data_IF_863404008854
#
_entry.id   IF_863404008854
#
_cell.length_a   1.000
_cell.length_b   1.000
_cell.length_c   1.000
_cell.angle_alpha   90.00
_cell.angle_beta   90.00
_cell.angle_gamma   90.00
#
_symmetry.space_group_name_H-M   'P 1'
#
loop_
_entity.id
_entity.type
_entity.pdbx_description
1 polymer ?
#
# COMPACT_ATOMS: atom_id res chain seq x y z
N UNK A 1 2.86 -6.58 -34.80
CA UNK A 1 2.36 -7.14 -33.14
C UNK A 1 2.19 -6.65 -32.17
N UNK A 2 0.88 -6.08 -32.16
CA UNK A 2 0.58 -5.24 -30.55
C UNK A 2 1.35 -6.25 -29.35
N UNK A 3 2.32 -5.35 -29.04
CA UNK A 3 3.31 -5.42 -27.47
C UNK A 3 2.44 -4.86 -26.69
N UNK A 4 0.84 -5.38 -26.17
CA UNK A 4 0.01 -5.00 -24.98
C UNK A 4 1.59 -4.99 -23.80
N UNK A 5 1.13 -4.04 -23.20
CA UNK A 5 2.03 -4.19 -21.85
C UNK A 5 1.31 -4.88 -21.04
N UNK A 6 2.38 -6.38 -20.75
CA UNK A 6 2.42 -7.53 -20.22
C UNK A 6 1.63 -7.29 -18.59
N UNK A 7 0.97 -7.66 -17.63
CA UNK A 7 0.39 -7.09 -16.41
C UNK A 7 1.50 -6.74 -15.62
N UNK A 8 2.49 -7.47 -15.70
CA UNK A 8 3.48 -7.32 -15.07
C UNK A 8 4.39 -5.53 -15.15
N UNK A 9 4.11 -4.88 -16.66
CA UNK A 9 4.69 -3.85 -16.89
C UNK A 9 4.06 -2.28 -16.40
N UNK A 10 3.02 -2.94 -16.48
CA UNK A 10 1.63 -1.72 -15.75
C UNK A 10 1.80 -1.74 -14.35
N UNK A 11 2.59 -2.99 -13.36
CA UNK A 11 2.19 -3.18 -11.95
C UNK A 11 3.85 -2.39 -11.42
N UNK A 12 5.38 -2.19 -12.74
CA UNK A 12 6.06 -1.94 -12.67
C UNK A 12 6.14 -0.29 -12.47
N UNK A 13 5.59 -0.08 -13.57
CA UNK A 13 4.61 1.13 -14.16
C UNK A 13 4.49 2.00 -12.91
N UNK A 14 3.22 1.32 -12.33
CA UNK A 14 2.42 2.19 -10.96
C UNK A 14 3.54 2.20 -10.04
N UNK A 15 3.93 1.51 -9.47
CA UNK A 15 5.23 1.11 -8.51
C UNK A 15 6.01 2.37 -8.65
N UNK A 16 6.76 2.39 -9.91
CA UNK A 16 7.74 3.41 -9.85
C UNK A 16 6.91 5.01 -9.90
N UNK A 17 5.82 4.98 -10.88
CA UNK A 17 5.26 6.50 -10.68
C UNK A 17 4.67 6.76 -9.24
N UNK A 18 3.84 6.06 -8.39
CA UNK A 18 3.56 5.90 -7.29
C UNK A 18 4.87 6.36 -5.40
N UNK A 19 6.12 5.78 -6.14
CA UNK A 19 7.05 6.10 -5.28
C UNK A 19 8.29 6.68 -5.69
N UNK A 20 8.24 7.06 -7.03
CA UNK A 20 9.51 7.99 -7.34
C UNK A 20 9.36 9.15 -6.22
N UNK A 21 10.15 10.18 -5.79
CA UNK A 21 10.20 11.38 -5.27
C UNK A 21 9.45 10.92 -3.63
N UNK A 22 10.27 9.84 -3.24
CA UNK A 22 9.27 9.60 -2.16
C UNK A 22 10.72 9.19 -0.77
N UNK A 23 10.59 9.66 0.39
CA UNK A 23 11.56 8.81 1.70
C UNK A 23 10.92 7.80 1.98
N UNK A 24 11.69 6.38 2.90
CA UNK A 24 11.10 5.33 2.79
C UNK A 24 10.72 5.62 4.45
N UNK A 25 9.33 5.72 5.55
CA UNK A 25 9.25 5.85 6.18
C UNK A 25 9.02 4.30 6.68
N UNK A 26 9.16 2.94 6.69
CA UNK A 26 9.96 1.76 6.63
C UNK A 26 8.16 0.75 7.23
N UNK A 27 8.40 -0.48 7.55
CA UNK A 27 6.96 -0.98 7.71
C UNK A 27 6.14 -0.73 8.79
N UNK A 28 4.81 -0.69 8.26
CA UNK A 28 3.56 -0.30 9.00
C UNK A 28 3.89 -1.42 10.44
N UNK A 29 3.53 -0.59 11.37
CA UNK A 29 3.51 -1.23 12.75
C UNK A 29 1.93 -2.43 12.78
N UNK A 30 2.00 -3.40 13.80
CA UNK A 30 0.99 -4.59 13.96
C UNK A 30 0.08 -4.84 13.02
N UNK A 31 0.85 -4.61 11.50
CA UNK A 31 0.48 -5.42 10.33
C UNK A 31 -0.11 -6.89 10.53
N UNK A 32 -1.28 -7.90 10.54
CA UNK A 32 -1.03 -9.05 10.69
C UNK A 32 -0.78 -9.86 10.01
N UNK A 33 -0.49 -10.87 10.48
CA UNK A 33 0.41 -12.44 9.43
C UNK A 33 -0.12 -12.56 8.31
N UNK A 34 0.64 -12.33 6.65
CA UNK A 34 0.39 -12.73 5.66
C UNK A 34 0.09 -11.08 4.77
N UNK A 35 -0.21 -10.02 5.90
CA UNK A 35 -0.08 -8.59 5.74
C UNK A 35 0.97 -7.73 5.52
N UNK A 36 1.17 -7.49 3.95
CA UNK A 36 2.48 -6.39 4.42
C UNK A 36 1.97 -5.09 3.91
N UNK A 37 2.65 -3.91 4.39
CA UNK A 37 2.48 -2.85 4.67
C UNK A 37 3.69 -1.97 4.77
N UNK A 38 3.99 -0.96 3.91
CA UNK A 38 5.06 -0.17 3.99
C UNK A 38 4.86 1.41 3.62
N UNK A 39 5.21 2.33 4.47
CA UNK A 39 4.75 3.77 4.11
C UNK A 39 5.61 4.41 3.29
N UNK A 40 6.04 5.18 2.85
CA UNK A 40 6.55 6.20 2.33
C UNK A 40 6.20 7.99 2.21
N UNK A 41 6.65 9.21 2.40
CA UNK A 41 6.61 9.93 2.46
C UNK A 41 7.22 11.10 1.20
N UNK A 42 5.96 11.35 0.39
CA UNK A 42 6.63 12.41 -0.67
C UNK A 42 7.57 13.68 -0.24
N UNK A 43 8.83 13.23 -1.58
CA UNK A 43 9.83 14.87 -0.72
C UNK A 43 9.13 15.90 -0.35
N UNK A 44 9.64 16.93 0.22
CA UNK A 44 9.16 18.56 0.82
C UNK A 44 8.00 18.16 1.47
N UNK A 45 7.82 17.34 2.98
CA UNK A 45 6.73 17.03 3.66
C UNK A 45 5.29 16.58 2.90
N UNK A 46 5.49 16.43 1.23
CA UNK A 46 4.48 15.59 0.85
C UNK A 46 3.61 14.74 1.12
N UNK A 47 2.85 13.96 0.82
CA UNK A 47 1.85 13.11 0.84
C UNK A 47 2.20 11.97 1.49
N UNK A 48 1.69 11.11 1.79
CA UNK A 48 2.11 9.83 2.21
C UNK A 48 1.22 8.73 1.44
N UNK A 49 2.34 7.95 1.37
CA UNK A 49 1.74 6.96 0.36
C UNK A 49 2.36 5.11 0.68
N UNK A 50 1.25 4.50 1.47
CA UNK A 50 1.40 3.21 2.11
C UNK A 50 0.97 2.45 1.42
N UNK A 51 2.13 1.28 0.61
CA UNK A 51 1.98 0.38 -0.57
C UNK A 51 1.66 -0.73 0.66
N UNK A 52 0.57 -1.37 0.36
CA UNK A 52 -0.48 -2.99 1.04
C UNK A 52 -1.18 -3.82 0.13
N UNK A 53 -0.35 -5.41 0.79
CA UNK A 53 -0.73 -6.46 -0.07
C UNK A 53 -0.87 -7.63 0.87
N UNK A 54 -1.31 -8.60 0.56
CA UNK A 54 -1.71 -9.47 1.25
C UNK A 54 -1.32 -11.05 0.54
N UNK A 55 -0.12 -11.41 1.53
CA UNK A 55 0.42 -13.19 0.65
C UNK A 55 0.30 -14.38 1.88
N UNK A 56 -0.42 -15.50 0.92
CA UNK A 56 -0.84 -16.80 1.69
C UNK A 56 0.18 -17.98 1.35
N UNK A 57 1.18 -18.60 1.86
CA UNK A 57 1.34 -19.70 1.77
C UNK A 57 0.37 -21.25 1.86
N UNK A 58 -0.13 -20.81 2.45
CA UNK A 58 -1.39 -21.76 2.49
C UNK A 58 -2.11 -21.59 1.61
N UNK A 59 -2.25 -20.84 0.67
CA UNK A 59 -2.79 -20.34 -0.73
C UNK A 59 -1.80 -20.65 -1.77
N UNK A 60 -0.80 -20.87 -1.62
CA UNK A 60 0.00 -20.93 -2.78
C UNK A 60 0.94 -22.00 -2.77
N UNK A 61 0.98 -22.98 -4.08
CA UNK A 61 0.83 -22.32 -5.10
C UNK A 61 -0.83 -22.95 -5.46
N UNK A 62 -1.85 -22.17 -6.10
CA UNK A 62 -2.64 -23.14 -6.79
C UNK A 62 -2.15 -24.06 -7.51
N UNK A 63 -3.08 -25.26 -7.70
CA UNK A 63 -3.35 -26.01 -8.99
C UNK A 63 -2.20 -25.98 -9.80
N UNK A 64 -2.93 -24.40 -10.51
CA UNK A 64 -1.82 -24.46 -11.58
C UNK A 64 -0.16 -23.87 -11.33
N UNK A 65 0.25 -24.04 -10.49
CA UNK A 65 1.73 -23.33 -10.23
C UNK A 65 1.64 -22.10 -9.78
N UNK A 66 0.09 -21.07 -10.05
CA UNK A 66 -0.22 -19.25 -10.00
C UNK A 66 -0.32 -19.17 -8.66
N UNK A 67 -0.41 -17.88 -8.22
CA UNK A 67 -0.92 -17.28 -7.17
C UNK A 67 -2.56 -17.35 -7.21
N UNK A 68 -3.14 -17.29 -6.07
CA UNK A 68 -4.44 -17.36 -5.80
C UNK A 68 -5.01 -15.98 -6.21
N UNK A 69 -6.06 -16.11 -7.74
CA UNK A 69 -6.46 -14.78 -7.59
C UNK A 69 -7.81 -14.82 -6.60
N UNK A 70 -8.32 -15.35 -5.79
CA UNK A 70 -9.39 -15.31 -4.98
C UNK A 70 -9.16 -15.05 -3.81
N UNK A 71 -7.43 -15.30 -3.18
CA UNK A 71 -7.54 -15.43 -1.85
C UNK A 71 -7.19 -13.76 -1.39
N UNK A 72 -7.99 -13.11 -0.69
CA UNK A 72 -7.76 -11.83 0.33
C UNK A 72 -8.37 -11.62 1.59
N UNK A 73 -7.93 -10.90 2.27
CA UNK A 73 -7.70 -10.59 3.44
C UNK A 73 -8.26 -9.30 3.96
N UNK A 74 -9.08 -8.39 4.97
CA UNK A 74 -9.30 -7.19 5.48
C UNK A 74 -8.02 -6.73 6.24
N UNK A 75 -8.13 -5.43 5.85
CA UNK A 75 -6.96 -4.87 6.73
C UNK A 75 -7.36 -3.49 6.73
N UNK A 76 -7.05 -2.97 8.24
CA UNK A 76 -7.58 -1.16 8.75
C UNK A 76 -6.05 -0.49 8.13
N UNK A 77 -6.15 0.49 8.05
CA UNK A 77 -5.07 1.02 7.67
C UNK A 77 -5.06 2.32 8.28
N UNK A 78 -4.82 2.83 9.69
CA UNK A 78 -4.66 4.20 10.34
C UNK A 78 -4.02 5.23 9.20
N UNK A 79 -4.75 6.14 8.68
CA UNK A 79 -4.25 7.18 7.58
C UNK A 79 -4.66 8.34 7.92
N UNK A 80 -4.92 8.71 9.68
CA UNK A 80 -5.12 10.03 10.15
C UNK A 80 -5.42 10.04 11.19
N UNK A 81 -5.54 10.81 12.30
CA UNK A 81 -5.95 11.00 13.57
C UNK A 81 -7.36 9.73 13.85
N UNK A 82 -7.25 9.13 15.13
CA UNK A 82 -8.51 8.92 15.65
C UNK A 82 -9.69 9.74 15.94
N UNK A 83 -10.40 9.66 15.70
CA UNK A 83 -12.00 10.55 15.84
C UNK A 83 -12.13 11.68 14.13
N UNK A 84 -11.53 11.43 13.55
CA UNK A 84 -11.23 11.91 11.80
C UNK A 84 -12.25 11.24 11.06
N UNK A 85 -12.70 11.69 9.83
CA UNK A 85 -13.49 11.02 9.16
C UNK A 85 -13.35 11.89 7.80
N UNK A 86 -13.50 11.32 6.42
CA UNK A 86 -12.37 11.96 5.58
C UNK A 86 -12.53 10.94 4.20
N UNK A 87 -11.67 11.53 3.37
CA UNK A 87 -10.64 10.44 1.97
C UNK A 87 -9.65 10.29 1.64
N UNK A 88 -9.23 9.23 1.29
CA UNK A 88 -8.22 8.82 0.74
C UNK A 88 -8.05 8.81 -0.79
N UNK A 89 -7.12 8.93 -1.44
CA UNK A 89 -6.76 8.29 -3.02
C UNK A 89 -6.51 6.45 -2.69
N UNK A 90 -7.18 5.96 -3.27
CA UNK A 90 -6.27 4.44 -3.68
C UNK A 90 -6.26 4.51 -5.24
N UNK A 91 -5.24 3.60 -5.44
CA UNK A 91 -4.42 3.56 -6.49
C UNK A 91 -4.31 1.75 -6.96
N UNK A 92 -4.59 1.44 -7.44
CA UNK A 92 -4.37 -0.22 -7.61
C UNK A 92 -3.47 -0.35 -8.46
N UNK A 93 -3.00 -1.98 -8.12
CA UNK A 93 -1.36 -1.90 -9.03
C UNK A 93 -1.24 -2.12 -10.57
N UNK A 94 -2.36 -1.35 -10.81
CA UNK A 94 -2.22 -0.93 -12.64
C UNK A 94 -2.87 0.36 -13.08
N UNK A 95 -2.40 1.13 -11.87
CA UNK A 95 -2.80 2.82 -11.77
C UNK A 95 -3.97 3.49 -11.78
N UNK A 96 -4.80 2.39 -11.87
CA UNK A 96 -6.52 3.32 -11.26
C UNK A 96 -6.78 3.87 -9.90
N UNK A 97 -7.10 5.30 -10.52
CA UNK A 97 -7.31 6.23 -9.21
C UNK A 97 -8.64 5.78 -8.79
N UNK A 98 -9.24 5.29 -7.19
CA UNK A 98 -10.49 5.72 -6.80
C UNK A 98 -10.10 6.54 -5.36
N UNK A 99 -11.30 7.32 -5.29
CA UNK A 99 -11.61 7.92 -3.56
C UNK A 99 -12.28 7.01 -3.11
N UNK A 100 -11.98 6.65 -1.51
CA UNK A 100 -12.22 5.65 -0.58
C UNK A 100 -12.46 6.65 0.70
N UNK A 101 -13.63 6.34 1.26
CA UNK A 101 -13.78 6.61 2.82
C UNK A 101 -12.97 6.21 3.29
N UNK A 102 -12.79 7.01 4.49
CA UNK A 102 -12.00 6.61 6.00
C UNK A 102 -12.93 7.37 7.10
N UNK A 103 -13.05 6.78 8.10
CA UNK A 103 -13.32 7.01 9.79
C UNK A 103 -12.94 6.52 10.91
N UNK A 104 -12.85 7.39 12.02
CA UNK A 104 -11.89 6.99 12.78
C UNK A 104 -10.77 7.01 12.67
N UNK A 105 -10.06 7.93 11.75
CA UNK A 105 -8.73 7.89 11.15
C UNK A 105 -7.96 6.65 10.34
N UNK A 106 -9.35 5.94 9.93
CA UNK A 106 -9.07 4.29 9.45
C UNK A 106 -9.84 4.21 8.10
N UNK A 107 -8.75 3.43 7.18
CA UNK A 107 -9.27 3.04 6.15
C UNK A 107 -9.56 1.79 6.08
N UNK A 108 -10.68 1.02 5.77
CA UNK A 108 -10.68 -0.21 5.68
C UNK A 108 -10.53 -0.76 4.04
N UNK A 109 -9.74 -1.97 4.15
CA UNK A 109 -9.30 -2.22 2.94
C UNK A 109 -9.33 -3.87 2.42
N UNK A 110 -9.92 -4.33 1.18
CA UNK A 110 -9.39 -6.01 1.08
C UNK A 110 -8.18 -5.78 0.38
N UNK A 111 -6.67 -6.57 1.18
CA UNK A 111 -5.94 -6.95 0.53
C UNK A 111 -5.98 -8.13 -0.47
N UNK A 112 -4.96 -8.51 -1.86
CA UNK A 112 -4.69 -9.25 -2.34
C UNK A 112 -3.40 -9.79 -2.72
N UNK A 113 -3.07 -10.46 -3.58
CA UNK A 113 -1.73 -10.70 -4.05
C UNK A 113 -0.85 -9.03 -4.65
N UNK A 114 -2.13 -8.55 -5.22
CA UNK A 114 -1.70 -7.17 -6.61
C UNK A 114 -1.79 -5.98 -5.06
N UNK A 115 0.19 -5.69 -5.37
CA UNK A 115 -0.47 -4.16 -4.36
C UNK A 115 -1.64 -3.15 -4.88
N UNK A 116 -1.97 -2.43 -3.87
CA UNK A 116 -2.54 -1.13 -3.82
C UNK A 116 -1.88 -0.51 -3.06
N UNK A 117 -1.98 1.48 -3.56
CA UNK A 117 -1.18 1.96 -2.84
C UNK A 117 -2.07 3.05 -2.18
N UNK A 118 -2.08 3.44 -0.95
CA UNK A 118 -2.86 4.64 0.02
C UNK A 118 -2.58 5.94 0.29
N UNK A 119 -3.23 6.59 -0.49
CA UNK A 119 -2.32 8.38 -0.99
C UNK A 119 -3.28 9.03 0.50
N UNK A 120 -2.79 9.59 1.54
CA UNK A 120 -3.18 10.56 2.60
C UNK A 120 -2.26 11.37 3.01
N UNK A 121 -2.45 12.06 3.91
CA UNK A 121 -1.98 13.65 4.56
C UNK A 121 -1.50 13.66 5.83
N UNK A 122 -1.53 12.77 6.42
CA UNK A 122 -1.32 12.78 8.00
C UNK A 122 0.32 12.19 8.13
N UNK A 123 1.27 12.78 8.27
CA UNK A 123 2.79 12.04 8.26
C UNK A 123 3.15 11.64 9.56
N UNK A 124 2.54 12.91 10.82
CA UNK A 124 2.56 12.51 12.22
C UNK A 124 2.37 10.77 12.14
N UNK A 125 1.13 10.71 11.73
CA UNK A 125 0.75 9.45 12.28
C UNK A 125 1.56 8.25 11.62
N UNK A 126 1.62 8.31 10.00
CA UNK A 126 2.16 7.39 9.34
C UNK A 126 3.82 7.77 10.14
N UNK A 127 4.05 8.10 10.61
CA UNK A 127 6.15 8.10 11.05
C UNK A 127 5.85 7.42 12.24
N UNK A 128 4.80 7.56 13.01
CA UNK A 128 4.40 7.11 14.70
C UNK A 128 4.28 5.71 13.89
N UNK A 129 3.50 5.10 13.04
CA UNK A 129 3.07 3.90 12.87
C UNK A 129 3.95 3.11 11.77
N UNK A 130 4.87 3.41 11.79
CA UNK A 130 6.19 2.86 11.13
C UNK A 130 7.38 2.21 11.75
N UNK A 131 7.70 1.85 11.18
CA UNK A 131 9.37 1.31 11.98
C UNK A 131 10.42 1.56 10.94
N UNK A 132 11.25 2.39 11.42
CA UNK A 132 12.04 3.10 10.39
C UNK A 132 13.07 2.10 9.98
N UNK A 133 13.50 1.22 8.63
CA UNK A 133 14.68 0.21 8.34
C UNK A 133 16.30 0.31 8.88
N UNK A 134 16.58 -0.63 9.49
CA UNK A 134 17.56 -0.20 10.00
C UNK A 134 18.94 0.20 9.06
N UNK A 135 19.68 1.24 9.53
CA UNK A 135 20.73 2.00 8.68
C UNK A 135 20.04 2.76 7.30
N UNK A 136 18.79 3.51 7.63
CA UNK A 136 18.11 4.49 7.06
C UNK A 136 18.00 5.67 7.44
N UNK A 137 19.17 6.28 6.97
CA UNK A 137 18.84 7.68 7.59
C UNK A 137 17.68 9.14 6.83
N UNK A 138 17.23 8.51 5.75
CA UNK A 138 16.44 9.44 5.31
C UNK A 138 17.60 10.27 4.10
N UNK A 139 16.76 10.71 2.82
CA UNK A 139 17.58 11.83 2.39
C UNK A 139 16.84 13.38 2.72
#
# INVERSE_FOLDING_TARGET
>A
SNLSPKPEAMAFATMTRVLDGTNTLGRVKGTPGGTFAYAFQQLGDGKIVTAAWAHSNSQWPTSNGTYSQTYSTSYSLQVDNPGTSGNVTKIDGYGNTTTVPYSNGQVSLTLTEVPQYIVSNNATVAKNNSTVPVGYTGQ
#
